data_IF_057634898378
#
_entry.id   IF_057634898378
#
_cell.length_a   1.000
_cell.length_b   1.000
_cell.length_c   1.000
_cell.angle_alpha   90.00
_cell.angle_beta   90.00
_cell.angle_gamma   90.00
#
_symmetry.space_group_name_H-M   'P 1'
#
loop_
_entity.id
_entity.type
_entity.pdbx_description
1 polymer ?
#
# COMPACT_ATOMS: atom_id res chain seq x y z
N UNK A 1 -65.28 28.55 42.44
CA UNK A 1 -65.10 26.93 42.61
C UNK A 1 -63.82 26.91 41.26
N UNK A 2 -63.06 26.58 41.54
CA UNK A 2 -61.70 26.54 40.55
C UNK A 2 -61.84 25.12 40.21
N UNK A 3 -61.65 25.23 38.52
CA UNK A 3 -61.41 24.42 37.79
C UNK A 3 -59.57 24.54 37.49
N UNK A 4 -59.14 23.31 38.41
CA UNK A 4 -57.81 23.67 37.99
C UNK A 4 -57.18 22.38 36.92
N UNK A 5 -56.79 23.57 36.01
CA UNK A 5 -56.38 23.42 34.32
C UNK A 5 -55.22 22.19 34.18
N UNK A 6 -54.81 20.73 33.93
CA UNK A 6 -53.88 20.47 34.09
C UNK A 6 -53.14 20.33 32.56
N UNK A 7 -51.90 21.13 32.72
CA UNK A 7 -51.56 21.31 31.22
C UNK A 7 -50.41 19.73 31.14
N UNK A 8 -50.72 18.95 30.29
CA UNK A 8 -50.31 17.87 29.82
C UNK A 8 -49.13 18.31 29.27
N UNK A 9 -48.05 18.66 29.88
CA UNK A 9 -46.34 18.55 29.24
C UNK A 9 -46.36 17.34 28.51
N UNK A 10 -46.28 17.51 26.89
CA UNK A 10 -45.94 16.67 26.41
C UNK A 10 -44.60 16.76 26.05
N UNK A 11 -43.34 16.01 26.63
CA UNK A 11 -42.06 16.22 26.23
C UNK A 11 -41.97 15.47 25.21
N UNK A 12 -41.36 15.92 24.01
CA UNK A 12 -41.38 15.52 22.73
C UNK A 12 -39.76 15.12 23.10
N UNK A 13 -40.19 13.54 23.44
CA UNK A 13 -37.81 13.36 23.31
C UNK A 13 -37.71 13.37 21.57
N UNK A 14 -36.91 14.16 21.19
CA UNK A 14 -36.48 13.97 19.94
C UNK A 14 -35.13 13.67 20.09
N UNK A 15 -35.27 12.65 19.98
CA UNK A 15 -34.52 11.05 19.76
C UNK A 15 -33.58 11.41 18.36
N UNK A 16 -32.55 12.28 18.79
CA UNK A 16 -31.33 12.15 17.69
C UNK A 16 -31.14 10.85 17.37
N UNK A 17 -31.57 10.37 16.27
CA UNK A 17 -31.34 9.53 15.29
C UNK A 17 -29.62 9.37 15.13
N UNK A 18 -28.47 9.93 15.31
CA UNK A 18 -26.93 9.10 15.26
C UNK A 18 -27.52 8.54 13.88
N UNK A 19 -27.51 8.89 12.50
CA UNK A 19 -27.63 7.74 11.76
C UNK A 19 -25.77 7.78 11.75
N UNK A 20 -24.94 6.97 11.86
CA UNK A 20 -23.85 6.54 12.39
C UNK A 20 -23.74 5.73 10.75
N UNK A 21 -23.41 6.76 9.60
CA UNK A 21 -22.50 6.04 8.42
C UNK A 21 -21.33 5.59 9.30
N UNK A 22 -21.88 4.28 9.27
CA UNK A 22 -20.82 2.45 8.96
C UNK A 22 -20.37 3.16 7.56
N UNK A 23 -19.44 4.02 7.28
CA UNK A 23 -18.80 3.48 5.76
C UNK A 23 -18.15 1.87 6.22
N UNK A 24 -19.03 1.65 5.39
CA UNK A 24 -18.26 0.10 5.10
C UNK A 24 -16.66 -0.02 4.77
N UNK A 25 -15.76 -0.72 5.39
CA UNK A 25 -14.27 -0.40 5.10
C UNK A 25 -13.86 -1.64 3.64
N UNK A 26 -13.83 -0.55 2.53
CA UNK A 26 -13.37 -1.74 1.80
C UNK A 26 -12.76 -3.49 2.53
N UNK A 27 -12.98 -4.04 1.66
CA UNK A 27 -12.13 -5.37 1.25
C UNK A 27 -10.55 -4.76 1.14
N UNK A 28 -9.65 -5.86 1.40
CA UNK A 28 -8.17 -5.57 0.77
C UNK A 28 -8.46 -5.90 -0.44
N UNK A 29 -9.31 -6.43 -1.11
CA UNK A 29 -9.17 -6.81 -2.73
C UNK A 29 -10.08 -5.60 -3.39
N UNK A 30 -10.96 -4.92 -2.66
CA UNK A 30 -11.51 -3.68 -3.34
C UNK A 30 -10.79 -2.68 -3.15
N UNK A 31 -10.05 -2.18 -2.32
CA UNK A 31 -9.01 -1.64 -2.25
C UNK A 31 -7.53 -1.66 -2.53
N UNK A 32 -7.16 -2.75 -3.45
CA UNK A 32 -6.26 -3.17 -4.30
C UNK A 32 -6.77 -2.79 -5.49
N UNK A 33 -7.93 -3.02 -6.13
CA UNK A 33 -8.31 -2.79 -7.46
C UNK A 33 -8.61 -1.31 -7.52
N UNK A 34 -8.84 -0.18 -6.52
CA UNK A 34 -9.26 0.67 -6.73
C UNK A 34 -7.88 1.37 -6.72
N UNK A 35 -6.57 0.94 -6.11
CA UNK A 35 -5.74 1.50 -6.22
C UNK A 35 -5.38 1.31 -7.71
N UNK A 36 -5.09 -0.02 -7.95
CA UNK A 36 -4.30 -0.29 -9.52
C UNK A 36 -5.40 0.89 -10.28
N UNK A 37 -6.16 0.51 -10.70
CA UNK A 37 -7.31 1.52 -11.51
C UNK A 37 -6.37 2.92 -11.48
N UNK A 38 -6.11 4.06 -10.20
CA UNK A 38 -5.71 4.80 -10.18
C UNK A 38 -4.11 5.02 -10.37
N UNK A 39 -3.53 4.13 -9.95
CA UNK A 39 -2.20 4.10 -10.68
C UNK A 39 -1.82 3.77 -12.10
N UNK A 40 -2.67 2.87 -12.77
CA UNK A 40 -2.57 2.99 -14.18
C UNK A 40 -3.50 4.22 -14.80
N UNK A 41 -4.01 5.33 -14.39
CA UNK A 41 -4.33 6.39 -14.89
C UNK A 41 -3.75 7.42 -14.52
N UNK A 42 -2.60 7.05 -13.58
CA UNK A 42 -1.73 8.06 -13.41
C UNK A 42 -0.65 7.80 -14.54
N UNK A 43 -0.27 6.61 -14.66
CA UNK A 43 0.89 6.48 -15.58
C UNK A 43 0.55 6.71 -17.11
N UNK A 44 -0.80 6.46 -17.19
CA UNK A 44 -1.50 7.02 -18.71
C UNK A 44 -1.60 7.94 -19.47
N UNK A 45 -1.98 8.99 -18.39
CA UNK A 45 -2.12 10.50 -17.87
C UNK A 45 -0.54 11.31 -18.50
N UNK A 46 -0.29 10.76 -17.64
CA UNK A 46 1.24 11.14 -17.36
C UNK A 46 2.55 10.82 -17.69
N UNK A 47 2.48 10.03 -18.77
CA UNK A 47 3.47 9.59 -19.41
C UNK A 47 4.76 10.46 -20.72
N UNK A 48 3.61 11.71 -21.06
CA UNK A 48 4.36 12.56 -21.51
C UNK A 48 5.38 13.64 -20.46
N UNK A 49 5.08 13.19 -19.02
CA UNK A 49 5.54 14.19 -18.18
C UNK A 49 7.07 13.75 -18.08
N UNK A 50 7.21 12.22 -18.15
CA UNK A 50 8.06 11.25 -17.76
C UNK A 50 9.31 11.71 -19.27
N UNK A 51 8.99 12.01 -20.20
CA UNK A 51 9.78 12.16 -21.17
C UNK A 51 10.16 14.07 -20.62
N UNK A 52 9.78 14.74 -20.37
CA UNK A 52 9.65 16.14 -20.30
C UNK A 52 10.69 16.61 -19.11
N UNK A 53 9.72 15.54 -17.66
CA UNK A 53 10.27 15.67 -16.45
C UNK A 53 10.28 14.46 -15.81
N UNK A 54 11.76 13.62 -15.79
CA UNK A 54 11.02 12.75 -15.25
C UNK A 54 11.27 12.46 -13.49
N UNK A 55 12.03 13.45 -12.95
CA UNK A 55 12.03 13.25 -11.43
C UNK A 55 10.53 14.14 -10.97
N UNK A 56 10.01 14.93 -11.76
CA UNK A 56 8.35 15.23 -11.45
C UNK A 56 7.25 14.12 -11.53
N UNK A 57 7.61 12.82 -12.79
CA UNK A 57 6.77 12.18 -13.24
C UNK A 57 7.11 11.05 -11.57
N UNK A 58 8.42 10.62 -11.30
CA UNK A 58 8.73 9.79 -10.25
C UNK A 58 8.25 10.03 -8.82
N UNK A 59 7.86 11.40 -8.88
CA UNK A 59 7.16 12.25 -7.29
C UNK A 59 5.50 11.88 -7.70
N UNK A 60 5.10 12.46 -8.62
CA UNK A 60 3.59 11.58 -8.91
C UNK A 60 3.19 9.92 -8.40
N UNK A 61 4.61 9.10 -9.18
CA UNK A 61 4.27 8.20 -9.05
C UNK A 61 4.66 7.75 -7.40
N UNK A 62 5.57 8.02 -6.90
CA UNK A 62 5.63 8.05 -5.16
C UNK A 62 4.51 8.52 -4.32
N UNK A 63 4.14 9.78 -4.99
CA UNK A 63 2.50 10.18 -4.05
C UNK A 63 1.39 9.19 -4.30
N UNK A 64 1.50 8.24 -5.45
CA UNK A 64 0.42 7.68 -5.48
C UNK A 64 0.45 6.18 -4.68
N UNK A 65 1.89 5.88 -5.08
CA UNK A 65 2.35 4.94 -4.01
C UNK A 65 2.10 4.77 -2.65
N UNK A 66 2.50 5.82 -2.30
CA UNK A 66 3.02 5.98 -0.26
C UNK A 66 1.47 6.04 0.23
N UNK A 67 0.19 6.36 -0.08
CA UNK A 67 -0.83 5.92 0.54
C UNK A 67 -1.11 4.22 0.79
N UNK A 68 -0.14 3.57 0.51
CA UNK A 68 -0.82 2.05 -0.03
C UNK A 68 0.40 0.90 0.00
N UNK A 69 1.46 1.44 0.04
CA UNK A 69 2.79 1.04 0.12
C UNK A 69 3.29 1.20 1.61
N UNK A 70 3.26 0.30 2.56
CA UNK A 70 4.47 1.02 3.90
C UNK A 70 6.14 0.46 3.59
N UNK A 71 6.45 1.54 3.12
CA UNK A 71 8.02 1.28 3.08
C UNK A 71 8.66 1.35 4.18
N UNK A 72 8.61 1.73 5.06
CA UNK A 72 8.90 1.40 6.28
C UNK A 72 8.88 0.24 6.48
N UNK A 73 7.81 -0.28 6.80
CA UNK A 73 7.64 -1.87 7.19
C UNK A 73 8.79 -2.31 6.43
N UNK A 74 8.16 -2.79 4.83
CA UNK A 74 8.70 -3.45 3.91
C UNK A 74 10.62 -3.23 4.23
N UNK A 75 11.21 -1.64 4.59
CA UNK A 75 12.49 -1.21 4.93
C UNK A 75 12.80 -2.31 6.05
N UNK A 76 11.82 -2.23 7.21
CA UNK A 76 12.51 -3.17 8.23
C UNK A 76 12.61 -4.32 8.06
N UNK A 77 11.72 -5.38 7.10
CA UNK A 77 11.48 -6.66 7.06
C UNK A 77 12.73 -6.86 6.08
N UNK A 78 13.06 -6.17 4.99
CA UNK A 78 14.52 -6.10 4.48
C UNK A 78 15.61 -6.22 5.37
N UNK A 79 15.74 -5.41 5.98
CA UNK A 79 16.64 -5.06 7.25
C UNK A 79 17.14 -6.00 7.65
N UNK A 80 16.06 -6.84 8.16
CA UNK A 80 15.55 -8.15 8.87
C UNK A 80 16.38 -8.20 10.72
N UNK A 81 17.18 -8.98 10.91
CA UNK A 81 18.29 -8.75 12.11
C UNK A 81 18.93 -7.10 12.20
N UNK A 82 19.36 -6.62 11.59
CA UNK A 82 20.06 -5.16 11.45
C UNK A 82 18.86 -4.02 12.11
N UNK A 83 17.34 -4.25 11.45
CA UNK A 83 16.68 -3.52 12.47
C UNK A 83 16.32 -3.40 13.54
N UNK A 84 17.12 -4.08 14.25
CA UNK A 84 17.35 -4.23 15.73
C UNK A 84 17.62 -3.32 16.62
N UNK A 85 19.23 -3.35 15.30
CA UNK A 85 20.05 -2.38 15.82
C UNK A 85 20.64 -1.01 15.07
N UNK A 86 19.62 -0.96 14.40
CA UNK A 86 20.00 0.32 13.51
C UNK A 86 18.94 1.54 14.45
N UNK A 87 19.18 2.52 14.21
CA UNK A 87 18.78 3.50 15.09
C UNK A 87 17.51 4.57 14.35
N UNK A 88 16.47 5.42 14.30
CA UNK A 88 15.14 5.95 14.22
C UNK A 88 15.61 6.32 13.05
N UNK A 89 16.72 7.20 12.83
CA UNK A 89 17.76 8.00 11.67
C UNK A 89 18.25 7.00 10.51
N UNK A 90 19.00 6.01 11.11
CA UNK A 90 19.56 4.92 9.58
C UNK A 90 18.15 4.27 9.40
N UNK A 91 16.97 3.82 9.89
CA UNK A 91 15.73 3.21 9.24
C UNK A 91 14.84 4.63 8.64
N UNK A 92 14.90 5.61 8.89
CA UNK A 92 14.34 6.88 8.01
C UNK A 92 15.06 6.56 6.65
N UNK A 93 16.64 6.45 6.78
CA UNK A 93 17.19 6.70 5.71
C UNK A 93 17.13 5.95 4.70
N UNK A 94 17.02 4.77 5.65
CA UNK A 94 17.09 3.76 4.40
C UNK A 94 16.03 3.38 3.61
N UNK A 95 14.85 3.37 4.53
CA UNK A 95 13.09 3.40 4.45
C UNK A 95 13.46 4.50 2.89
N UNK A 96 14.14 5.72 2.85
CA UNK A 96 13.67 6.57 1.81
C UNK A 96 14.32 6.62 0.94
N UNK A 97 15.69 5.72 1.08
CA UNK A 97 16.75 5.14 -0.30
C UNK A 97 15.87 4.20 -0.89
N UNK A 98 15.71 2.74 0.01
CA UNK A 98 14.88 2.09 -0.81
C UNK A 98 13.50 2.60 -1.60
N UNK A 99 12.93 3.33 -1.78
CA UNK A 99 12.06 3.75 -2.09
C UNK A 99 12.66 4.30 -3.40
N UNK A 100 13.45 5.49 -3.49
CA UNK A 100 13.65 6.20 -4.40
C UNK A 100 14.64 5.26 -5.40
N UNK A 101 15.21 4.29 -4.90
CA UNK A 101 15.98 3.05 -5.71
C UNK A 101 15.17 2.29 -6.68
N UNK A 102 14.09 1.79 -5.83
CA UNK A 102 12.84 1.49 -6.41
C UNK A 102 12.16 2.42 -7.48
N UNK A 103 11.63 3.41 -7.63
CA UNK A 103 11.24 4.51 -8.20
C UNK A 103 12.89 4.34 -9.82
N UNK A 104 13.54 4.69 -9.00
CA UNK A 104 14.58 5.02 -10.23
C UNK A 104 14.74 4.10 -10.86
N UNK A 105 14.76 2.73 -10.61
CA UNK A 105 14.97 1.39 -11.35
C UNK A 105 13.72 1.03 -11.96
N UNK A 106 12.47 1.12 -11.81
CA UNK A 106 11.44 0.82 -12.35
C UNK A 106 10.28 2.22 -12.83
N UNK A 107 10.47 3.17 -12.72
CA UNK A 107 9.85 4.17 -13.52
C UNK A 107 9.80 3.95 -14.75
N UNK A 108 10.82 3.88 -15.50
CA UNK A 108 10.84 3.38 -16.95
C UNK A 108 10.66 2.50 -17.81
N UNK A 109 9.96 1.66 -16.53
CA UNK A 109 9.43 0.22 -17.12
C UNK A 109 7.65 0.59 -16.46
N UNK A 110 7.57 0.70 -15.39
CA UNK A 110 6.23 1.72 -15.50
C UNK A 110 5.90 2.61 -16.62
N UNK A 111 6.23 3.14 -17.57
CA UNK A 111 5.88 4.28 -18.37
C UNK A 111 5.79 3.08 -19.72
N UNK A 112 6.04 2.32 -19.67
CA UNK A 112 6.11 0.84 -21.06
C UNK A 112 4.55 0.43 -20.71
N UNK A 113 3.87 0.05 -19.41
CA UNK A 113 3.02 -0.64 -18.79
C UNK A 113 1.83 0.52 -19.37
N UNK A 114 1.86 0.34 -20.75
CA UNK A 114 0.81 1.28 -21.45
C UNK A 114 -0.97 0.90 -21.36
N UNK A 115 -0.74 -1.09 -22.01
CA UNK A 115 -1.95 -1.59 -22.25
C UNK A 115 -2.03 -2.55 -21.72
N UNK A 116 -1.54 -2.60 -20.39
CA UNK A 116 -1.24 -3.83 -19.73
C UNK A 116 -1.85 -3.96 -18.59
N UNK A 117 -3.15 -4.54 -18.03
CA UNK A 117 -3.96 -4.85 -16.54
C UNK A 117 -3.56 -5.83 -15.74
N UNK A 118 -3.66 -4.98 -14.07
CA UNK A 118 -3.07 -5.92 -13.28
C UNK A 118 -4.97 -6.70 -12.68
N UNK A 119 -5.39 -7.48 -12.88
CA UNK A 119 -7.02 -8.06 -12.29
C UNK A 119 -6.45 -8.29 -11.12
N UNK A 120 -7.35 -8.33 -10.27
CA UNK A 120 -7.55 -8.40 -8.64
C UNK A 120 -8.35 -10.00 -8.33
N UNK A 121 -7.98 -10.83 -8.57
CA UNK A 121 -8.70 -12.24 -8.46
C UNK A 121 -9.10 -11.94 -6.95
N UNK A 122 -10.66 -12.35 -7.29
CA UNK A 122 -11.45 -12.34 -6.25
C UNK A 122 -10.96 -13.75 -5.75
N UNK A 123 -11.44 -13.44 -4.01
CA UNK A 123 -10.90 -14.61 -2.71
C UNK A 123 -11.99 -15.44 -2.40
N UNK A 124 -12.42 -16.42 -2.60
CA UNK A 124 -13.77 -17.17 -1.96
C UNK A 124 -13.39 -17.46 -0.51
N UNK A 125 -12.32 -16.82 -0.12
CA UNK A 125 -11.72 -17.85 1.65
C UNK A 125 -11.28 -16.46 2.36
N UNK A 126 -12.26 -15.29 3.27
CA UNK A 126 -11.51 -14.69 4.02
C UNK A 126 -10.38 -15.11 4.74
N UNK A 127 -9.57 -13.65 4.91
CA UNK A 127 -8.68 -13.51 5.58
C UNK A 127 -9.39 -14.49 6.86
N UNK A 128 -8.04 -15.39 7.83
CA UNK A 128 -7.90 -16.00 8.95
C UNK A 128 -7.87 -14.68 9.82
N UNK A 129 -7.48 -13.75 9.94
CA UNK A 129 -7.55 -12.83 10.91
C UNK A 129 -7.70 -11.64 9.76
N UNK A 130 -8.66 -10.42 10.81
CA UNK A 130 -9.52 -9.14 10.05
C UNK A 130 -8.56 -7.81 10.16
N UNK A 131 -6.93 -8.68 10.05
CA UNK A 131 -6.18 -7.25 9.85
C UNK A 131 -5.17 -7.82 9.10
N UNK A 132 -5.01 -8.74 8.12
CA UNK A 132 -4.42 -9.65 7.54
C UNK A 132 -4.87 -9.88 6.38
N UNK A 133 -4.38 -9.82 4.97
CA UNK A 133 -4.82 -10.16 3.58
C UNK A 133 -3.84 -10.52 2.75
N UNK A 134 -4.22 -11.19 1.97
CA UNK A 134 -3.62 -12.17 0.71
C UNK A 134 -4.10 -11.49 -0.17
N UNK A 135 -4.23 -10.87 -1.29
CA UNK A 135 -4.82 -10.81 -2.37
C UNK A 135 -3.81 -11.10 -3.68
N UNK A 136 -4.40 -12.13 -4.58
CA UNK A 136 -4.07 -12.39 -5.76
C UNK A 136 -4.40 -11.78 -6.58
N UNK A 137 -3.18 -11.49 -7.83
CA UNK A 137 -3.50 -10.62 -8.91
C UNK A 137 -3.07 -11.37 -9.98
N UNK A 138 -3.26 -10.81 -11.05
CA UNK A 138 -2.85 -11.21 -12.46
C UNK A 138 -2.06 -10.19 -13.15
N UNK A 139 -0.97 -10.26 -13.56
CA UNK A 139 -0.72 -9.17 -14.77
C UNK A 139 -0.87 -9.41 -16.00
N UNK A 140 -1.59 -9.11 -17.13
CA UNK A 140 -1.67 -9.48 -18.04
C UNK A 140 -1.33 -8.67 -18.97
N UNK A 141 -0.03 -8.68 -19.72
CA UNK A 141 0.68 -7.95 -20.92
C UNK A 141 0.54 -8.72 -22.15
N UNK A 142 0.98 -8.06 -23.40
CA UNK A 142 0.56 -8.36 -24.70
C UNK A 142 1.03 -9.88 -25.15
N UNK A 143 1.82 -10.20 -24.12
CA UNK A 143 2.43 -11.74 -24.64
C UNK A 143 2.43 -12.92 -23.56
N UNK A 144 2.03 -12.54 -22.04
CA UNK A 144 2.12 -13.41 -21.34
C UNK A 144 1.51 -12.86 -19.84
N UNK A 145 0.54 -13.35 -18.87
CA UNK A 145 0.17 -13.39 -17.87
C UNK A 145 1.09 -13.81 -16.62
N UNK A 146 1.16 -13.10 -15.61
CA UNK A 146 1.99 -13.16 -14.63
C UNK A 146 0.95 -13.22 -13.51
N UNK A 147 1.40 -14.86 -13.07
CA UNK A 147 0.27 -14.63 -11.78
C UNK A 147 1.31 -13.92 -10.69
N UNK A 148 0.38 -13.17 -9.62
CA UNK A 148 0.68 -12.32 -8.68
C UNK A 148 0.73 -12.37 -7.00
N UNK A 149 0.35 -11.61 -6.12
CA UNK A 149 0.20 -11.88 -4.64
C UNK A 149 0.71 -10.74 -4.11
N UNK A 150 -0.16 -9.57 -3.26
CA UNK A 150 0.24 -9.12 -2.41
C UNK A 150 -0.26 -9.93 -0.68
N UNK A 151 0.87 -9.42 0.36
CA UNK A 151 0.87 -9.49 1.60
C UNK A 151 0.33 -7.65 1.94
N UNK A 152 -0.65 -7.81 2.61
CA UNK A 152 -1.45 -6.71 3.02
C UNK A 152 -1.82 -6.62 4.69
N UNK A 153 -2.08 -5.75 4.99
CA UNK A 153 -2.04 -6.01 6.75
C UNK A 153 -2.91 -4.05 6.48
N UNK A 154 -3.76 -4.06 7.89
CA UNK A 154 -5.10 -3.20 8.10
C UNK A 154 -4.09 -2.26 9.34
N UNK A 155 -3.87 -0.82 8.59
CA UNK A 155 -3.36 -0.14 9.36
C UNK A 155 -3.81 0.21 10.91
N UNK A 156 -3.67 1.18 11.70
CA UNK A 156 -4.63 1.74 12.87
C UNK A 156 -5.62 2.88 12.50
N UNK A 157 -5.23 3.52 11.37
CA UNK A 157 -6.18 4.22 10.50
C UNK A 157 -7.54 3.46 9.62
N UNK A 158 -7.31 1.91 9.16
CA UNK A 158 -8.21 1.43 9.31
C UNK A 158 -8.30 1.37 7.22
N UNK A 159 -6.88 1.66 7.11
CA UNK A 159 -6.09 1.92 5.51
C UNK A 159 -5.08 0.45 5.42
N UNK A 160 -6.08 0.01 3.91
CA UNK A 160 -5.12 -1.58 3.36
C UNK A 160 -3.23 -1.10 3.14
N UNK A 161 -2.37 -1.95 3.71
CA UNK A 161 -1.21 -1.34 3.34
C UNK A 161 -0.73 -2.54 2.74
N UNK A 162 0.29 -2.69 1.33
CA UNK A 162 1.00 -3.46 1.09
C UNK A 162 2.49 -3.52 1.68
N UNK A 163 2.89 -4.81 1.93
CA UNK A 163 4.02 -4.98 2.88
C UNK A 163 5.17 -6.08 2.52
N UNK A 164 4.54 -6.87 1.08
CA UNK A 164 5.12 -7.78 0.41
C UNK A 164 4.18 -7.87 -1.23
N UNK A 165 5.13 -8.23 -1.91
CA UNK A 165 4.45 -8.70 -3.27
C UNK A 165 5.83 -10.26 -3.47
N UNK A 166 4.68 -10.78 -4.01
CA UNK A 166 5.64 -12.33 -5.01
C UNK A 166 4.82 -12.14 -6.52
N UNK A 167 5.58 -12.53 -7.19
CA UNK A 167 5.66 -12.46 -8.47
C UNK A 167 5.59 -13.61 -9.17
N UNK A 168 5.50 -14.81 -9.96
CA UNK A 168 5.55 -16.16 -10.29
C UNK A 168 6.18 -16.56 -9.51
N UNK A 169 5.82 -16.61 -8.32
CA UNK A 169 6.54 -17.40 -6.90
C UNK A 169 7.65 -16.59 -6.38
N UNK A 170 8.12 -15.68 -7.11
CA UNK A 170 9.32 -14.92 -6.39
C UNK A 170 9.01 -13.88 -5.86
N UNK A 171 9.65 -13.52 -4.20
CA UNK A 171 8.96 -13.21 -3.45
C UNK A 171 10.15 -12.39 -3.02
N UNK A 172 9.51 -10.66 -3.82
CA UNK A 172 10.58 -9.54 -3.69
C UNK A 172 10.99 -9.54 -2.29
N UNK A 173 10.30 -9.41 -1.21
CA UNK A 173 10.55 -8.77 -0.04
C UNK A 173 11.93 -9.91 0.57
N UNK A 174 11.95 -11.20 0.12
CA UNK A 174 13.24 -11.80 0.10
C UNK A 174 14.28 -11.69 -0.67
N UNK A 175 13.79 -11.23 -1.70
CA UNK A 175 15.16 -11.14 -3.08
C UNK A 175 15.59 -9.64 -2.52
N UNK A 176 15.13 -8.73 -1.71
CA UNK A 176 15.89 -7.79 -1.52
C UNK A 176 16.69 -7.77 -0.09
N UNK A 177 16.10 -8.84 1.29
CA UNK A 177 16.77 -8.74 2.35
C UNK A 177 17.91 -9.44 1.90
N UNK A 178 17.83 -10.46 0.62
CA UNK A 178 19.23 -11.36 0.23
C UNK A 178 20.27 -10.21 -0.22
N UNK A 179 19.92 -9.29 -0.62
CA UNK A 179 20.56 -7.99 -1.09
C UNK A 179 21.30 -7.51 -0.53
N UNK A 180 20.61 -7.30 0.96
CA UNK A 180 20.51 -6.00 1.54
C UNK A 180 21.88 -7.07 2.25
N UNK A 181 21.69 -8.32 2.90
CA UNK A 181 22.77 -8.95 3.71
C UNK A 181 23.60 -9.43 3.09
N UNK A 182 23.78 -9.34 1.78
CA UNK A 182 25.20 -9.47 0.68
C UNK A 182 26.05 -8.31 0.73
N UNK A 183 25.22 -6.72 0.95
CA UNK A 183 25.81 -5.52 0.80
C UNK A 183 26.38 -5.32 2.39
N UNK A 184 26.12 -6.02 3.35
CA UNK A 184 25.94 -5.77 5.01
C UNK A 184 27.65 -6.56 5.00
N UNK A 185 27.23 -7.78 4.26
CA UNK A 185 28.44 -8.41 4.66
C UNK A 185 29.79 -7.78 4.36
N UNK A 186 29.52 -7.05 2.60
CA UNK A 186 30.90 -6.36 1.95
C UNK A 186 31.51 -5.49 3.04
N UNK A 187 30.37 -4.63 3.78
CA UNK A 187 30.38 -3.48 4.02
C UNK A 187 30.98 -3.82 5.73
N UNK A 188 31.39 -5.11 6.34
CA UNK A 188 31.70 -5.38 7.14
C UNK A 188 30.41 -5.56 8.52
N UNK A 189 29.83 -5.20 8.05
CA UNK A 189 28.22 -5.11 8.86
C UNK A 189 28.12 -3.55 9.40
N UNK A 190 28.47 -2.85 8.46
CA UNK A 190 28.44 -1.20 9.14
C UNK A 190 27.17 -0.64 8.02
N UNK A 191 26.14 -0.36 8.85
CA UNK A 191 24.48 0.10 8.25
C UNK A 191 24.64 1.17 7.80
N UNK A 192 26.32 2.08 8.01
CA UNK A 192 25.95 3.94 7.24
C UNK A 192 27.27 3.27 6.05
N UNK A 193 26.68 2.32 5.51
CA UNK A 193 27.89 2.13 3.85
C UNK A 193 26.47 1.55 3.15
N UNK A 194 25.77 1.28 3.73
CA UNK A 194 24.61 -0.07 2.80
C UNK A 194 23.17 0.85 2.71
#
# INVERSE_FOLDING_TARGET
MNIVSIKKILIASLGTLCAQFLFAQLSAHEYAERTHNNIIEIIQTKNQLFLENPDLFKQEISDAFSPIVDFKRISRNVMGKYSKIATTMQMDEFSKAFEDSLLDTYSSTLVEFKDERINVIPSDKPSKTSNKARVNIEIVTSTDIYSGRYSMYLDKEGKWKIINIEINGMNLGKIFRNQFYSLMEKNNEDINLV
#
